data_IF_074260801677
#
_entry.id   IF_074260801677
#
_cell.length_a   1.000
_cell.length_b   1.000
_cell.length_c   1.000
_cell.angle_alpha   90.00
_cell.angle_beta   90.00
_cell.angle_gamma   90.00
#
_symmetry.space_group_name_H-M   'P 1'
#
loop_
_entity.id
_entity.type
_entity.pdbx_description
1 polymer ?
#
# COMPACT_ATOMS: atom_id res chain seq x y z
N UNK A 1 -3.19 -1.60 0.46
CA UNK A 1 -3.27 -0.05 0.72
C UNK A 1 -4.40 0.93 -0.12
N UNK A 2 -4.51 1.90 -0.01
CA UNK A 2 -6.06 3.02 -0.26
C UNK A 2 -6.40 2.41 -1.69
N UNK A 3 -5.59 2.42 -2.73
CA UNK A 3 -6.34 1.99 -3.98
C UNK A 3 -6.25 0.81 -3.95
N UNK A 4 -5.31 -0.75 -3.59
CA UNK A 4 -6.39 -2.09 -3.33
C UNK A 4 -7.66 -2.19 -2.99
N UNK A 5 -7.64 -1.67 -1.72
CA UNK A 5 -8.78 -1.62 -0.94
C UNK A 5 -10.27 -0.94 -2.21
N UNK A 6 -9.97 0.09 -2.11
CA UNK A 6 -10.84 0.85 -3.20
C UNK A 6 -11.16 0.00 -3.88
N UNK A 7 -10.11 -0.25 -5.28
CA UNK A 7 -10.53 -1.57 -6.05
C UNK A 7 -10.98 -2.99 -6.14
N UNK A 8 -10.55 -3.48 -4.96
CA UNK A 8 -10.98 -4.41 -4.41
C UNK A 8 -12.82 -4.53 -4.31
N UNK A 9 -13.20 -3.24 -3.29
CA UNK A 9 -14.95 -3.41 -3.48
C UNK A 9 -15.34 -2.24 -4.70
N UNK A 10 -14.62 -2.39 -5.54
CA UNK A 10 -15.82 -2.05 -7.18
C UNK A 10 -15.78 -3.41 -7.34
N UNK A 11 -14.39 -3.88 -7.76
CA UNK A 11 -14.61 -5.13 -8.14
C UNK A 11 -15.44 -6.09 -8.02
N UNK A 12 -15.67 -6.48 -6.38
CA UNK A 12 -16.73 -6.96 -6.02
C UNK A 12 -18.05 -6.85 -6.01
N UNK A 13 -18.09 -5.96 -6.03
CA UNK A 13 -19.78 -4.83 -6.27
C UNK A 13 -20.32 -5.14 -7.55
N UNK A 14 -19.53 -5.46 -8.34
CA UNK A 14 -19.71 -6.30 -10.00
C UNK A 14 -19.71 -7.46 -9.98
N UNK A 15 -19.32 -8.15 -9.07
CA UNK A 15 -19.46 -9.59 -9.19
C UNK A 15 -17.95 -10.45 -9.48
N UNK A 16 -16.78 -9.19 -9.61
CA UNK A 16 -16.00 -10.08 -10.18
C UNK A 16 -15.52 -10.50 -8.87
N UNK A 17 -14.33 -11.93 -9.09
CA UNK A 17 -13.91 -12.51 -7.78
C UNK A 17 -12.55 -11.65 -7.82
N UNK A 18 -12.03 -11.74 -6.86
CA UNK A 18 -10.69 -11.02 -5.99
C UNK A 18 -9.60 -11.43 -5.52
N UNK A 19 -8.45 -11.22 -5.96
CA UNK A 19 -7.15 -12.38 -5.59
C UNK A 19 -6.05 -10.87 -4.32
N UNK A 20 -6.20 -10.62 -4.09
CA UNK A 20 -5.80 -9.48 -3.28
C UNK A 20 -4.32 -10.24 -3.06
N UNK A 21 -3.01 -9.51 -2.82
CA UNK A 21 -1.64 -9.91 -2.54
C UNK A 21 -0.96 -8.29 -1.64
N UNK A 22 -0.80 -8.40 -0.42
CA UNK A 22 -0.07 -7.87 0.51
C UNK A 22 1.02 -8.13 1.56
N UNK A 23 2.13 -7.15 0.55
CA UNK A 23 3.46 -7.10 1.58
C UNK A 23 3.78 -7.14 2.89
N UNK A 24 2.62 -6.34 3.59
CA UNK A 24 2.54 -5.86 4.55
C UNK A 24 2.09 -6.75 5.43
N UNK A 25 1.82 -7.56 7.05
CA UNK A 25 0.61 -7.89 7.75
C UNK A 25 -0.65 -6.84 8.07
N UNK A 26 -0.30 -5.74 7.39
CA UNK A 26 -2.12 -4.94 7.63
C UNK A 26 -2.40 -4.53 6.32
N UNK A 27 -3.20 -3.89 6.18
CA UNK A 27 -4.34 -3.03 5.41
C UNK A 27 -3.97 -1.62 5.81
N UNK A 28 -3.69 -0.72 4.56
CA UNK A 28 -3.36 0.69 4.89
C UNK A 28 -2.55 1.66 3.92
N UNK A 29 -1.29 0.34 3.19
CA UNK A 29 0.05 0.71 2.66
C UNK A 29 0.69 2.03 3.04
N UNK A 30 0.53 3.18 2.23
CA UNK A 30 1.59 4.10 3.26
C UNK A 30 1.31 4.77 4.59
N UNK A 31 -0.38 4.63 5.01
CA UNK A 31 -0.63 5.70 6.12
C UNK A 31 -0.39 4.52 7.40
N UNK A 32 -0.15 3.31 7.36
CA UNK A 32 0.40 2.32 8.29
C UNK A 32 1.80 2.68 8.75
N UNK A 33 2.16 3.05 9.77
CA UNK A 33 2.94 4.02 10.08
C UNK A 33 4.06 2.53 10.53
N UNK A 34 4.96 2.58 10.11
CA UNK A 34 6.46 1.19 10.50
C UNK A 34 7.57 2.30 10.72
N UNK A 35 8.10 1.50 11.94
CA UNK A 35 9.92 1.89 11.93
C UNK A 35 10.66 0.98 11.40
N UNK A 36 11.87 1.20 11.10
CA UNK A 36 12.73 0.52 9.66
C UNK A 36 12.58 1.11 8.32
N UNK A 37 13.45 0.70 7.25
CA UNK A 37 13.27 1.01 6.22
C UNK A 37 11.76 0.89 5.08
N UNK A 38 11.32 -0.17 5.76
CA UNK A 38 9.52 -0.54 5.44
C UNK A 38 8.87 0.55 5.67
N UNK A 39 9.29 1.61 6.23
CA UNK A 39 8.50 2.58 7.05
C UNK A 39 8.65 3.93 5.57
N UNK A 40 7.29 4.14 5.54
CA UNK A 40 7.16 5.50 4.58
C UNK A 40 6.64 6.59 5.37
N UNK A 41 6.22 6.44 6.09
CA UNK A 41 5.79 7.81 6.84
C UNK A 41 6.37 8.16 8.63
N UNK A 42 6.90 9.40 8.55
CA UNK A 42 7.15 9.91 9.80
C UNK A 42 6.11 10.65 10.92
N UNK A 43 6.63 10.10 12.25
CA UNK A 43 5.78 10.32 13.44
C UNK A 43 4.81 11.37 13.15
N UNK A 44 5.03 12.69 12.64
CA UNK A 44 4.13 14.22 12.11
C UNK A 44 3.39 14.48 11.51
N UNK A 45 3.22 12.92 10.29
CA UNK A 45 2.71 13.10 9.09
C UNK A 45 1.31 13.13 9.21
N UNK A 46 1.00 14.07 8.81
CA UNK A 46 -1.14 14.52 8.65
C UNK A 46 -1.32 14.70 6.82
N UNK A 47 -2.36 14.19 6.64
CA UNK A 47 -2.75 14.53 5.29
C UNK A 47 -2.78 15.66 4.76
N UNK A 48 -2.50 16.23 3.99
CA UNK A 48 -2.43 17.53 3.36
C UNK A 48 -3.79 17.93 2.42
N UNK A 49 -4.59 17.36 2.41
CA UNK A 49 -6.12 17.03 1.79
C UNK A 49 -6.94 17.03 2.86
N UNK A 50 -7.86 18.19 2.92
CA UNK A 50 -9.03 17.81 3.34
C UNK A 50 -9.92 16.71 3.89
N UNK A 51 -10.14 16.03 5.07
CA UNK A 51 -11.07 14.80 5.42
C UNK A 51 -12.15 14.55 4.23
N UNK A 52 -12.98 15.74 4.06
CA UNK A 52 -14.22 15.52 3.20
C UNK A 52 -13.64 15.12 1.44
N UNK A 53 -12.72 15.66 1.43
CA UNK A 53 -12.24 15.25 -0.27
C UNK A 53 -11.21 14.14 -0.18
N UNK A 54 -10.92 13.35 0.77
CA UNK A 54 -10.07 12.47 1.36
C UNK A 54 -10.81 10.92 1.33
N UNK A 55 -11.95 11.10 1.97
CA UNK A 55 -12.74 10.19 2.39
C UNK A 55 -13.42 9.40 1.04
N UNK A 56 -13.92 8.20 1.33
CA UNK A 56 -14.77 7.20 0.72
C UNK A 56 -16.33 7.54 0.34
N UNK A 57 -16.72 8.07 -0.17
CA UNK A 57 -18.12 8.59 -0.69
C UNK A 57 -19.20 7.66 0.11
N UNK A 58 -19.31 6.42 0.41
CA UNK A 58 -20.18 5.27 0.83
C UNK A 58 -19.46 5.34 2.14
N UNK A 59 -18.52 6.12 2.61
CA UNK A 59 -18.06 5.05 3.72
C UNK A 59 -17.36 6.43 4.24
N UNK A 60 -17.96 7.77 5.05
CA UNK A 60 -17.11 9.21 5.56
C UNK A 60 -16.26 8.95 6.97
N UNK A 61 -15.44 9.49 6.79
CA UNK A 61 -14.64 9.43 7.96
C UNK A 61 -15.34 10.44 9.21
N UNK A 62 -15.35 10.29 10.18
CA UNK A 62 -16.01 10.59 11.85
C UNK A 62 -16.14 12.11 11.55
N UNK A 63 -16.83 12.82 12.09
CA UNK A 63 -17.06 14.55 12.21
C UNK A 63 -16.29 14.95 13.33
N UNK A 64 -15.74 14.00 14.39
CA UNK A 64 -15.27 14.86 15.13
C UNK A 64 -13.54 14.79 14.84
N UNK A 65 -13.24 13.60 13.93
CA UNK A 65 -12.21 14.17 13.28
C UNK A 65 -11.55 15.16 12.69
N UNK A 66 -10.08 15.84 13.24
CA UNK A 66 -9.75 17.39 12.44
C UNK A 66 -9.99 17.10 10.95
N UNK A 67 -9.79 18.66 10.60
CA UNK A 67 -9.93 18.65 8.70
C UNK A 67 -9.13 17.94 8.19
N UNK A 68 -7.71 17.89 8.72
CA UNK A 68 -6.29 17.33 8.24
C UNK A 68 -6.25 16.17 9.03
N UNK A 69 -6.56 14.94 8.97
CA UNK A 69 -6.15 13.33 9.89
C UNK A 69 -4.41 13.42 9.95
N UNK A 70 -4.57 12.99 10.79
CA UNK A 70 -2.89 12.64 10.92
C UNK A 70 -3.07 10.89 10.56
N UNK A 71 -1.39 10.17 10.11
CA UNK A 71 -1.45 9.28 9.37
C UNK A 71 -1.79 7.70 10.30
N UNK A 72 -2.25 7.86 11.75
CA UNK A 72 -2.90 6.84 12.45
C UNK A 72 -4.33 6.73 12.76
N UNK A 73 -4.96 8.05 12.35
CA UNK A 73 -5.97 8.56 12.11
C UNK A 73 -6.36 7.32 10.62
N UNK A 74 -6.01 7.75 9.43
CA UNK A 74 -6.12 6.92 8.55
C UNK A 74 -5.87 5.77 8.28
N UNK A 75 -4.41 4.89 8.83
CA UNK A 75 -4.15 3.82 9.13
C UNK A 75 -5.93 3.06 9.96
N UNK A 76 -6.49 3.48 11.32
CA UNK A 76 -7.53 3.18 11.37
C UNK A 76 -8.30 3.43 10.49
N UNK A 77 -8.94 4.50 9.73
CA UNK A 77 -10.02 4.42 8.77
C UNK A 77 -9.78 3.78 7.71
N UNK A 78 -8.58 3.53 6.90
CA UNK A 78 -8.72 2.32 6.31
C UNK A 78 -8.77 0.97 6.36
N UNK A 79 -8.55 0.68 7.84
CA UNK A 79 -8.76 -1.05 8.50
C UNK A 79 -10.21 -1.23 8.38
N UNK A 80 -11.22 0.32 9.10
CA UNK A 80 -12.17 0.24 9.41
C UNK A 80 -12.98 -0.08 7.93
N UNK A 81 -12.48 0.60 7.05
CA UNK A 81 -13.32 0.30 5.63
C UNK A 81 -13.28 -1.10 5.23
N UNK A 82 -11.59 -1.60 5.45
CA UNK A 82 -11.61 -2.94 4.61
C UNK A 82 -12.45 -4.01 5.85
N UNK A 83 -13.05 -3.62 7.19
CA UNK A 83 -13.45 -4.89 8.23
C UNK A 83 -15.19 -4.45 7.50
N UNK A 84 -15.59 -3.15 7.49
CA UNK A 84 -16.58 -3.01 7.00
C UNK A 84 -17.21 -3.86 5.78
N UNK A 85 -16.43 -3.64 4.50
CA UNK A 85 -17.03 -4.22 3.44
C UNK A 85 -16.21 -5.51 3.30
N UNK A 86 -15.86 -6.16 4.43
CA UNK A 86 -15.41 -7.60 4.44
C UNK A 86 -14.23 -7.60 3.55
N UNK A 87 -13.48 -6.95 3.14
CA UNK A 87 -12.41 -6.95 2.04
C UNK A 87 -11.08 -7.45 2.54
N UNK A 88 -10.75 -7.49 3.70
CA UNK A 88 -9.32 -8.25 4.69
C UNK A 88 -9.34 -10.23 4.21
N UNK A 89 -10.59 -10.82 4.29
CA UNK A 89 -10.54 -11.62 3.74
C UNK A 89 -10.10 -12.52 1.78
N UNK A 90 -10.32 -11.45 1.21
CA UNK A 90 -9.48 -11.50 -0.04
C UNK A 90 -8.55 -11.31 -0.38
N UNK A 91 -7.54 -10.76 0.91
CA UNK A 91 -6.06 -10.77 0.69
C UNK A 91 -5.06 -11.66 1.65
N UNK A 92 -4.66 -12.17 0.82
CA UNK A 92 -3.04 -13.08 1.19
C UNK A 92 -1.95 -11.98 1.27
N UNK A 93 -1.78 -11.88 3.16
CA UNK A 93 -1.13 -10.83 3.83
C UNK A 93 0.47 -11.75 3.48
N UNK A 94 1.06 -10.47 4.20
CA UNK A 94 2.53 -10.95 3.96
C UNK A 94 3.21 -11.84 2.92
N UNK A 95 2.45 -11.51 1.82
CA UNK A 95 3.13 -11.99 0.68
C UNK A 95 3.21 -10.96 -1.22
N UNK A 96 4.62 -11.44 -0.79
CA UNK A 96 5.38 -10.64 -1.99
C UNK A 96 5.07 -10.96 -3.64
N UNK A 97 4.86 -10.42 -4.23
CA UNK A 97 4.56 -10.42 -5.82
C UNK A 97 5.62 -10.12 -6.35
N UNK A 98 6.39 -11.47 -7.03
CA UNK A 98 7.41 -11.40 -7.73
C UNK A 98 7.68 -10.75 -9.26
N UNK A 99 6.53 -11.58 -9.64
CA UNK A 99 6.70 -10.74 -11.40
C UNK A 99 4.73 -11.21 -11.92
N UNK A 100 4.65 -10.58 -12.90
CA UNK A 100 3.09 -10.51 -13.59
C UNK A 100 3.09 -10.44 -14.47
N UNK A 101 2.92 -11.87 -15.70
CA UNK A 101 3.22 -11.78 -16.90
C UNK A 101 2.04 -12.41 -17.64
N UNK A 102 1.45 -11.08 -18.55
CA UNK A 102 0.57 -11.86 -19.69
C UNK A 102 0.86 -13.08 -20.84
N UNK A 103 0.16 -13.94 -21.13
CA UNK A 103 0.53 -14.97 -21.89
C UNK A 103 -0.41 -14.66 -23.63
N UNK A 104 0.28 -15.37 -24.57
CA UNK A 104 0.20 -14.90 -25.79
C UNK A 104 -1.79 -14.91 -25.80
N UNK A 105 -2.43 -15.97 -25.40
CA UNK A 105 -3.79 -16.00 -25.10
C UNK A 105 -4.74 -15.29 -24.15
N UNK A 106 -4.13 -14.28 -23.44
CA UNK A 106 -4.39 -12.36 -22.82
C UNK A 106 -4.64 -13.40 -21.17
N UNK A 107 -4.84 -14.35 -20.97
CA UNK A 107 -4.45 -15.10 -19.20
C UNK A 107 -3.08 -14.40 -18.44
N UNK A 108 -3.11 -13.91 -17.31
CA UNK A 108 -2.02 -13.53 -16.63
C UNK A 108 -1.38 -14.45 -15.85
N UNK A 109 -0.21 -14.76 -15.28
CA UNK A 109 0.02 -15.59 -14.56
C UNK A 109 1.36 -14.39 -13.31
N UNK A 110 0.69 -14.64 -12.49
CA UNK A 110 1.20 -13.65 -11.14
C UNK A 110 1.91 -14.75 -9.83
N UNK A 111 3.15 -14.32 -9.89
CA UNK A 111 4.30 -15.12 -9.16
C UNK A 111 4.13 -14.66 -7.80
N UNK A 112 4.26 -15.03 -6.79
CA UNK A 112 4.39 -14.38 -5.26
C UNK A 112 4.78 -15.68 -4.58
N UNK A 113 5.33 -15.46 -3.67
CA UNK A 113 5.86 -16.00 -2.13
C UNK A 113 5.50 -15.20 -0.68
N UNK A 114 5.82 -16.12 -0.24
CA UNK A 114 5.67 -15.30 1.51
C UNK A 114 6.96 -14.33 1.51
N UNK A 115 6.77 -13.43 2.33
CA UNK A 115 7.75 -12.18 2.39
C UNK A 115 8.81 -12.82 3.29
N UNK A 116 10.19 -12.37 3.26
CA UNK A 116 11.36 -12.66 4.12
C UNK A 116 11.51 -14.33 3.68
N UNK A 117 11.11 -15.69 2.63
CA UNK A 117 11.51 -16.24 2.82
C UNK A 117 12.33 -16.53 1.27
N UNK A 118 13.47 -17.63 1.55
CA UNK A 118 13.18 -18.15 0.39
C UNK A 118 12.75 -19.42 -0.26
N UNK A 119 11.38 -19.60 -0.30
CA UNK A 119 10.26 -20.22 0.13
C UNK A 119 9.56 -20.21 -1.01
N UNK A 120 9.42 -21.49 -1.87
CA UNK A 120 8.92 -21.53 -3.05
C UNK A 120 7.90 -20.54 -3.72
N UNK A 121 8.06 -20.34 -4.88
CA UNK A 121 7.32 -19.30 -5.63
C UNK A 121 6.02 -20.16 -5.69
N UNK A 122 5.11 -19.46 -5.96
CA UNK A 122 3.78 -20.10 -6.62
C UNK A 122 3.36 -19.58 -7.46
N UNK A 123 2.46 -20.13 -8.52
CA UNK A 123 1.95 -18.85 -9.41
C UNK A 123 0.16 -19.40 -9.39
N UNK A 124 -0.81 -18.09 -9.28
CA UNK A 124 -1.86 -18.08 -9.44
C UNK A 124 -1.65 -17.41 -10.84
N UNK A 125 -3.20 -18.13 -11.39
CA UNK A 125 -3.82 -17.54 -12.76
C UNK A 125 -4.74 -16.91 -12.46
N UNK A 126 -4.94 -15.87 -13.40
CA UNK A 126 -5.91 -14.63 -12.97
C UNK A 126 -6.61 -14.35 -14.74
N UNK A 127 -7.55 -13.92 -14.53
CA UNK A 127 -8.06 -12.70 -15.92
C UNK A 127 -7.69 -11.94 -16.31
N UNK A 128 -7.02 -10.55 -15.33
CA UNK A 128 -6.15 -9.44 -15.00
C UNK A 128 -6.00 -9.17 -13.80
N UNK A 129 -5.08 -8.04 -13.77
CA UNK A 129 -4.31 -7.40 -12.81
C UNK A 129 -4.64 -5.98 -12.64
N UNK A 130 -4.51 -5.39 -11.79
CA UNK A 130 -4.79 -4.46 -11.31
C UNK A 130 -3.41 -4.10 -10.40
N UNK A 131 -2.77 -2.90 -10.51
CA UNK A 131 -1.20 -2.60 -10.06
C UNK A 131 -1.42 -1.62 -8.92
N UNK A 132 -1.69 -1.98 -7.63
CA UNK A 132 -2.04 -1.07 -6.39
C UNK A 132 -0.57 -0.92 -5.56
N UNK A 133 0.47 -1.11 -6.26
CA UNK A 133 1.90 -1.00 -5.43
C UNK A 133 2.11 0.42 -4.90
N UNK A 134 1.49 1.56 -5.33
CA UNK A 134 1.86 2.97 -4.98
C UNK A 134 3.23 3.37 -5.79
N UNK A 135 3.99 4.78 -5.69
CA UNK A 135 4.48 5.23 -6.06
C UNK A 135 5.53 5.78 -5.43
N UNK A 136 5.88 5.72 -3.89
CA UNK A 136 6.43 5.99 -2.47
C UNK A 136 7.08 5.25 -2.15
N UNK A 137 7.77 3.80 -2.85
CA UNK A 137 8.14 2.99 -2.81
C UNK A 137 9.81 2.73 -2.06
N UNK A 138 10.57 3.87 -3.60
CA UNK A 138 12.05 3.28 -3.67
C UNK A 138 12.25 4.52 -3.60
N UNK A 139 13.57 5.11 -2.76
CA UNK A 139 14.28 6.11 -2.34
C UNK A 139 15.31 6.96 -3.82
N UNK A 140 15.05 7.91 -4.65
CA UNK A 140 15.70 8.33 -5.59
C UNK A 140 16.95 9.44 -4.91
N UNK A 141 18.09 8.60 -4.89
CA UNK A 141 19.27 9.47 -4.31
C UNK A 141 19.84 9.96 -5.23
N UNK A 142 20.09 11.35 -5.12
CA UNK A 142 21.34 11.99 -5.81
C UNK A 142 22.64 11.79 -5.46
N UNK A 143 23.79 11.59 -6.66
CA UNK A 143 24.66 12.23 -6.69
C UNK A 143 25.49 13.26 -6.77
N UNK A 144 25.93 14.47 -5.88
CA UNK A 144 26.34 15.47 -6.06
C UNK A 144 27.60 15.92 -6.11
N UNK A 145 28.58 16.54 -7.11
CA UNK A 145 30.34 16.76 -6.86
C UNK A 145 30.31 17.70 -5.04
N UNK A 146 31.38 17.01 -4.92
CA UNK A 146 32.03 17.19 -3.41
C UNK A 146 31.13 17.03 -2.10
N UNK A 147 30.47 15.76 -2.16
CA UNK A 147 29.09 15.05 -1.57
C UNK A 147 30.27 14.53 -0.31
N UNK A 148 31.22 14.34 -0.76
CA UNK A 148 32.18 13.34 -0.24
C UNK A 148 32.96 14.49 1.16
N UNK A 149 32.81 15.33 0.40
CA UNK A 149 33.33 16.16 1.34
C UNK A 149 33.05 16.76 2.90
N UNK A 150 31.42 17.10 2.67
CA UNK A 150 30.61 17.45 3.52
C UNK A 150 30.81 16.26 4.86
N UNK A 151 30.63 16.88 5.83
CA UNK A 151 31.52 16.36 7.45
C UNK A 151 30.16 15.71 8.15
N UNK A 152 29.06 16.28 7.56
CA UNK A 152 27.64 16.08 8.21
C UNK A 152 27.05 14.89 8.17
N UNK A 153 25.33 14.61 8.45
CA UNK A 153 24.73 13.79 8.18
C UNK A 153 23.87 14.42 7.22
N UNK A 154 24.04 13.64 6.12
CA UNK A 154 23.06 13.59 4.94
C UNK A 154 21.81 11.96 4.87
N UNK A 155 20.50 12.55 4.45
CA UNK A 155 19.55 11.95 4.55
C UNK A 155 18.81 11.97 3.68
N UNK A 156 17.71 10.88 3.00
CA UNK A 156 16.86 10.81 2.25
C UNK A 156 15.58 11.24 3.08
N UNK A 157 14.65 11.59 2.89
CA UNK A 157 13.46 11.73 3.41
C UNK A 157 12.54 10.34 4.40
N UNK A 158 12.77 9.45 3.08
CA UNK A 158 12.36 8.22 3.88
C UNK A 158 13.39 7.57 4.99
N UNK A 159 14.42 7.94 5.66
CA UNK A 159 14.75 8.28 6.98
C UNK A 159 14.61 8.78 7.89
N UNK A 160 13.70 9.62 7.51
CA UNK A 160 13.28 10.53 8.68
C UNK A 160 11.83 10.22 9.07
N UNK A 161 12.10 9.92 10.47
CA UNK A 161 10.51 9.72 11.50
C UNK A 161 10.28 10.58 12.27
#
# INVERSE_FOLDING_TARGET
>A
GMSGLVCSKRLLAEGIEVIGFERSDQLGGLWVFREGPEGKTYHSLRANVHKERLQMEDFPMPQSWPRYPSHWQLAEYLQAFAAHFGLARHYNMQTEVMSCRCTAEGAWMVTHRPVGTDGQEKTTWVDGVVMCVGQACEPSVPTYPGQEEFQGRMLHTSQYR
#
